data_IF_028736547745
#
_entry.id   IF_028736547745
#
_cell.length_a   1.000
_cell.length_b   1.000
_cell.length_c   1.000
_cell.angle_alpha   90.00
_cell.angle_beta   90.00
_cell.angle_gamma   90.00
#
_symmetry.space_group_name_H-M   'P 1'
#
loop_
_entity.id
_entity.type
_entity.pdbx_description
1 polymer ?
#
# COMPACT_ATOMS: atom_id res chain seq x y z
N UNK A 1 14.33 -10.75 24.33
CA UNK A 1 14.31 -11.43 23.07
C UNK A 1 12.84 -11.90 23.26
N UNK A 2 12.26 -13.12 24.08
CA UNK A 2 11.67 -13.84 24.34
C UNK A 2 10.13 -13.20 24.70
N UNK A 3 10.19 -12.10 25.24
CA UNK A 3 9.16 -11.21 25.60
C UNK A 3 8.82 -9.82 24.74
N UNK A 4 10.06 -9.48 23.75
CA UNK A 4 9.66 -9.13 22.87
C UNK A 4 8.65 -9.85 20.95
N UNK A 5 9.72 -10.93 21.17
CA UNK A 5 8.75 -11.53 19.97
C UNK A 5 7.30 -11.74 20.60
N UNK A 6 6.99 -12.12 21.68
CA UNK A 6 5.37 -12.33 22.19
C UNK A 6 5.14 -10.91 22.20
N UNK A 7 4.93 -9.67 22.62
CA UNK A 7 4.71 -8.58 22.15
C UNK A 7 4.49 -8.42 20.49
N UNK A 8 5.55 -8.56 19.55
CA UNK A 8 5.58 -8.33 18.52
C UNK A 8 4.20 -9.69 17.90
N UNK A 9 4.14 -10.76 18.13
CA UNK A 9 3.04 -11.77 17.27
C UNK A 9 1.68 -11.04 18.04
N UNK A 10 1.63 -10.89 19.70
CA UNK A 10 0.20 -10.28 19.73
C UNK A 10 -0.15 -9.06 19.04
N UNK A 11 0.62 -7.97 18.27
CA UNK A 11 0.21 -6.84 17.84
C UNK A 11 -0.32 -7.00 16.78
N UNK A 12 0.67 -8.19 16.08
CA UNK A 12 0.54 -8.66 15.05
C UNK A 12 -0.90 -9.39 14.49
N UNK A 13 -1.02 -9.92 15.33
CA UNK A 13 -2.70 -10.69 15.86
C UNK A 13 -3.72 -9.94 16.04
N UNK A 14 -3.26 -8.84 16.80
CA UNK A 14 -4.74 -7.90 16.98
C UNK A 14 -4.68 -7.15 15.52
N UNK A 15 -3.41 -6.45 14.94
CA UNK A 15 -3.97 -6.19 13.79
C UNK A 15 -4.81 -7.04 12.96
N UNK A 16 -4.46 -7.91 12.50
CA UNK A 16 -5.23 -8.94 11.64
C UNK A 16 -6.64 -9.05 11.88
N UNK A 17 -6.88 -9.20 13.41
CA UNK A 17 -8.13 -9.54 14.04
C UNK A 17 -8.70 -8.38 13.95
N UNK A 18 -8.62 -7.29 13.80
CA UNK A 18 -9.22 -6.09 13.19
C UNK A 18 -9.18 -6.04 11.81
N UNK A 19 -8.02 -5.92 11.39
CA UNK A 19 -7.86 -5.88 9.56
C UNK A 19 -9.01 -6.74 9.03
N UNK A 20 -9.02 -7.84 9.10
CA UNK A 20 -9.84 -8.93 8.57
C UNK A 20 -11.48 -8.95 8.72
N UNK A 21 -11.86 -8.39 9.64
CA UNK A 21 -13.32 -8.47 10.01
C UNK A 21 -13.90 -7.16 9.06
N UNK A 22 -12.62 -6.02 9.22
CA UNK A 22 -13.32 -4.48 8.47
C UNK A 22 -13.41 -5.40 7.06
N UNK A 23 -12.28 -6.17 6.26
CA UNK A 23 -12.03 -6.63 5.24
C UNK A 23 -13.68 -6.63 4.35
N UNK A 24 -13.92 -8.00 5.36
CA UNK A 24 -15.23 -8.71 5.51
C UNK A 24 -16.33 -8.12 5.38
N UNK A 25 -16.62 -7.26 6.24
CA UNK A 25 -17.50 -6.58 6.38
C UNK A 25 -17.64 -5.69 4.76
N UNK A 26 -16.66 -5.02 4.14
CA UNK A 26 -16.54 -3.82 3.68
C UNK A 26 -17.36 -2.46 4.27
N UNK A 27 -18.08 -2.02 2.69
CA UNK A 27 -18.85 -0.80 2.75
C UNK A 27 -17.95 0.71 3.46
N UNK A 28 -19.07 1.39 4.30
CA UNK A 28 -18.51 2.66 4.70
C UNK A 28 -16.98 2.26 6.22
N UNK A 29 -17.70 1.22 6.67
CA UNK A 29 -16.63 1.35 7.77
C UNK A 29 -14.79 0.77 7.07
N UNK A 30 -14.85 0.33 6.44
CA UNK A 30 -13.53 -0.52 5.07
C UNK A 30 -12.95 1.55 4.92
N UNK A 31 -13.85 1.49 4.27
CA UNK A 31 -13.38 2.88 3.69
C UNK A 31 -12.92 4.03 4.48
N UNK A 32 -13.69 4.42 5.53
CA UNK A 32 -13.07 4.95 6.21
C UNK A 32 -11.69 4.65 6.99
N UNK A 33 -11.93 3.38 7.48
CA UNK A 33 -10.49 2.97 7.76
C UNK A 33 -9.19 2.69 7.25
N UNK A 34 -9.01 2.68 5.67
CA UNK A 34 -8.16 3.26 4.93
C UNK A 34 -8.09 4.14 4.65
N UNK A 35 -9.25 5.53 4.49
CA UNK A 35 -9.05 6.33 4.73
C UNK A 35 -7.68 6.88 6.04
N UNK A 36 -8.22 6.39 7.11
CA UNK A 36 -7.70 7.09 8.17
C UNK A 36 -6.08 6.48 8.15
N UNK A 37 -5.55 5.34 7.72
CA UNK A 37 -4.69 4.68 7.35
C UNK A 37 -3.52 5.39 6.71
N UNK A 38 -4.14 5.43 5.44
CA UNK A 38 -3.92 6.38 4.09
C UNK A 38 -3.09 7.87 4.96
N UNK A 39 -3.89 8.42 5.96
CA UNK A 39 -3.32 9.58 6.21
C UNK A 39 -2.11 9.42 7.34
N UNK A 40 -2.00 8.43 8.33
CA UNK A 40 -1.15 7.80 9.32
C UNK A 40 -0.16 7.56 8.44
N UNK A 41 -0.02 6.85 7.36
CA UNK A 41 1.17 6.44 5.89
C UNK A 41 1.43 7.75 5.63
N UNK A 42 1.46 8.36 5.24
CA UNK A 42 1.54 10.13 5.06
C UNK A 42 2.17 10.74 5.52
N UNK A 43 1.39 10.71 7.45
CA UNK A 43 1.88 11.51 8.39
C UNK A 43 3.10 10.63 8.52
N UNK A 44 3.49 9.18 8.36
CA UNK A 44 5.02 8.91 8.96
C UNK A 44 6.41 9.73 7.29
N UNK A 45 5.34 9.55 6.83
CA UNK A 45 6.49 9.87 5.11
C UNK A 45 7.26 11.61 5.48
N UNK A 46 5.71 12.28 6.25
CA UNK A 46 6.17 13.54 6.24
C UNK A 46 6.68 13.93 7.68
N UNK A 47 7.18 13.18 8.02
CA UNK A 47 7.77 13.05 9.47
C UNK A 47 9.08 12.49 8.96
N UNK A 48 9.43 11.34 8.51
CA UNK A 48 10.58 11.08 8.19
C UNK A 48 11.39 12.19 7.12
N UNK A 49 10.66 12.97 6.33
CA UNK A 49 11.42 14.27 5.90
C UNK A 49 11.46 15.11 6.75
N UNK A 50 11.09 15.21 7.94
CA UNK A 50 10.99 16.10 9.56
C UNK A 50 10.36 17.39 8.78
N UNK A 51 9.35 17.14 8.14
CA UNK A 51 8.03 18.23 7.80
C UNK A 51 6.58 17.57 9.38
N UNK A 52 5.94 19.20 9.45
CA UNK A 52 5.26 19.01 10.62
C UNK A 52 4.05 19.11 9.97
N UNK A 53 3.10 17.83 10.26
CA UNK A 53 2.04 17.57 9.55
C UNK A 53 0.64 18.62 10.69
N UNK A 54 0.97 19.27 11.50
CA UNK A 54 -0.16 19.85 11.90
C UNK A 54 0.19 21.61 11.55
N UNK A 55 0.80 22.04 10.54
CA UNK A 55 0.41 22.91 9.77
C UNK A 55 -0.57 23.00 8.93
N UNK A 56 -1.38 24.19 8.35
CA UNK A 56 -1.96 24.27 6.93
C UNK A 56 -1.98 22.78 6.17
N UNK A 57 -0.62 23.34 5.58
CA UNK A 57 -0.20 22.79 4.67
C UNK A 57 -0.41 20.82 4.71
N UNK A 58 0.33 20.52 5.78
CA UNK A 58 0.48 19.11 6.52
C UNK A 58 -1.26 18.79 6.71
N UNK A 59 -2.07 19.29 6.98
CA UNK A 59 -3.51 19.08 7.29
C UNK A 59 -3.97 19.00 6.14
N UNK A 60 -4.19 20.22 5.05
CA UNK A 60 -4.33 19.74 4.42
C UNK A 60 -4.03 18.54 2.92
N UNK A 61 -2.73 18.39 2.76
CA UNK A 61 -2.09 17.10 2.69
C UNK A 61 -2.77 15.67 3.12
N UNK A 62 -3.09 15.91 4.45
CA UNK A 62 -3.76 14.74 5.11
C UNK A 62 -4.96 14.48 4.56
N UNK A 63 -5.72 15.61 4.22
CA UNK A 63 -7.53 15.87 3.86
C UNK A 63 -7.59 15.40 2.48
N UNK A 64 -6.53 15.93 1.68
CA UNK A 64 -6.29 15.41 0.36
C UNK A 64 -6.45 13.62 0.05
N UNK A 65 -5.22 13.17 1.14
CA UNK A 65 -5.27 11.72 0.62
C UNK A 65 -6.21 10.65 1.26
N UNK A 66 -6.86 11.45 2.48
CA UNK A 66 -7.88 10.39 3.07
C UNK A 66 -9.38 10.84 1.99
N UNK A 67 -9.25 11.73 0.89
CA UNK A 67 -10.19 12.51 -0.09
C UNK A 67 -9.61 11.50 -0.95
N UNK A 68 -8.95 11.05 -1.29
CA UNK A 68 -8.52 10.52 -2.99
C UNK A 68 -8.79 9.26 -2.26
N UNK A 69 -8.45 8.43 -1.03
CA UNK A 69 -8.80 7.08 -0.72
C UNK A 69 -10.46 6.55 -0.70
N UNK A 70 -10.94 7.21 -0.33
CA UNK A 70 -12.53 7.18 -0.53
C UNK A 70 -13.23 7.44 -1.96
N UNK A 71 -14.20 6.58 -2.26
CA UNK A 71 -15.03 6.71 -3.63
C UNK A 71 -15.78 7.54 -3.10
N UNK A 72 -15.64 9.10 -3.19
CA UNK A 72 -16.51 10.18 -2.83
C UNK A 72 -17.59 10.30 -3.94
N UNK A 73 -17.57 10.07 -4.68
CA UNK A 73 -18.92 10.03 -6.29
C UNK A 73 -19.86 9.06 -5.36
N UNK A 74 -19.72 8.06 -4.77
CA UNK A 74 -20.71 7.38 -3.90
C UNK A 74 -21.57 7.90 -2.93
N UNK A 75 -21.53 8.94 -2.30
CA UNK A 75 -21.89 9.65 -1.29
C UNK A 75 -22.46 11.23 -1.60
N UNK A 76 -21.91 11.54 -2.69
CA UNK A 76 -21.76 13.14 -2.93
C UNK A 76 -21.89 12.73 -3.97
N UNK A 77 -23.58 13.01 -4.27
CA UNK A 77 -24.53 13.01 -5.69
C UNK A 77 -23.81 13.82 -6.79
N UNK A 78 -23.51 15.00 -6.27
CA UNK A 78 -23.31 16.07 -7.57
C UNK A 78 -21.83 16.18 -8.12
N UNK A 79 -20.92 15.49 -7.80
CA UNK A 79 -19.56 15.08 -8.04
C UNK A 79 -19.79 14.12 -9.10
N UNK A 80 -18.84 14.59 -10.68
CA UNK A 80 -18.24 13.78 -11.38
C UNK A 80 -17.78 12.44 -10.98
N UNK A 81 -18.68 11.45 -11.98
CA UNK A 81 -17.59 10.22 -11.70
C UNK A 81 -15.84 10.67 -11.93
N UNK A 82 -15.43 9.29 -10.84
CA UNK A 82 -13.82 10.03 -10.13
C UNK A 82 -13.88 11.76 -9.43
N UNK A 83 -14.71 11.40 -8.50
CA UNK A 83 -14.88 13.15 -7.77
C UNK A 83 -13.76 12.75 -6.81
N UNK A 84 -13.17 12.07 -6.35
CA UNK A 84 -12.41 11.66 -5.38
C UNK A 84 -11.08 12.54 -5.88
N UNK A 85 -10.82 12.00 -7.10
CA UNK A 85 -9.54 12.51 -7.81
C UNK A 85 -9.69 13.75 -7.91
N UNK A 86 -11.17 14.48 -8.73
CA UNK A 86 -11.09 15.62 -8.13
C UNK A 86 -10.89 16.57 -7.35
N UNK A 87 -11.37 16.02 -6.20
CA UNK A 87 -11.57 16.23 -4.95
C UNK A 87 -9.47 16.96 -4.40
N UNK A 88 -8.87 15.47 -4.79
CA UNK A 88 -7.83 15.64 -4.58
C UNK A 88 -6.75 17.09 -6.03
N UNK A 89 -7.19 16.88 -7.17
CA UNK A 89 -6.76 17.56 -7.75
C UNK A 89 -7.11 19.25 -7.22
N UNK A 90 -8.22 19.55 -6.80
CA UNK A 90 -8.42 20.84 -6.12
C UNK A 90 -7.71 21.05 -5.14
N UNK A 91 -7.40 20.21 -4.14
CA UNK A 91 -6.55 20.56 -2.61
C UNK A 91 -4.78 20.37 -3.44
N UNK A 92 -4.69 19.97 -4.14
CA UNK A 92 -3.27 20.18 -5.40
C UNK A 92 -2.77 21.26 -5.61
N UNK A 93 -4.17 22.18 -6.11
CA UNK A 93 -4.36 23.69 -6.77
C UNK A 93 -4.28 24.87 -5.30
N UNK A 94 -4.68 24.45 -4.61
CA UNK A 94 -4.77 25.08 -3.12
C UNK A 94 -3.48 25.10 -2.46
N UNK A 95 -2.50 23.70 -2.55
CA UNK A 95 -1.67 23.56 -1.86
C UNK A 95 -0.51 24.39 -2.90
N UNK A 96 -0.43 24.01 -4.02
CA UNK A 96 0.35 24.61 -5.09
C UNK A 96 0.69 26.48 -4.94
N UNK A 97 -0.91 26.87 -4.94
CA UNK A 97 -1.33 27.90 -4.51
C UNK A 97 -0.99 28.86 -3.39
N UNK A 98 -0.57 28.09 -2.17
CA UNK A 98 -0.25 28.29 -0.70
C UNK A 98 1.78 29.01 -1.00
N UNK A 99 2.22 28.40 -2.21
CA UNK A 99 3.47 28.79 -2.34
C UNK A 99 3.31 30.25 -2.80
N UNK A 100 2.73 30.83 -3.27
CA UNK A 100 2.78 32.03 -4.10
C UNK A 100 2.32 33.15 -3.17
N UNK A 101 1.81 32.63 -2.03
CA UNK A 101 1.33 34.29 -0.91
C UNK A 101 2.09 34.08 0.28
N UNK A 102 3.06 32.59 0.75
CA UNK A 102 4.02 32.31 1.53
C UNK A 102 5.29 32.28 1.01
N UNK A 103 6.06 33.01 2.19
CA UNK A 103 7.85 33.17 1.88
C UNK A 103 8.35 31.78 2.57
N UNK A 104 7.77 30.94 3.23
CA UNK A 104 8.35 30.14 3.58
C UNK A 104 8.22 28.91 3.35
N UNK A 105 7.22 29.16 2.06
CA UNK A 105 6.41 27.52 2.46
C UNK A 105 6.78 27.56 0.14
N UNK A 106 7.99 26.69 -0.08
CA UNK A 106 7.99 26.86 -1.39
C UNK A 106 7.05 25.82 -2.06
N UNK A 107 7.90 25.44 -3.23
CA UNK A 107 7.57 24.78 -4.40
C UNK A 107 8.44 23.37 -3.79
N UNK A 108 9.06 22.99 -3.47
CA UNK A 108 10.11 22.09 -3.45
C UNK A 108 9.33 21.53 -1.63
N UNK A 109 8.77 22.39 -0.74
CA UNK A 109 7.85 21.97 0.39
C UNK A 109 6.88 21.44 -0.14
N UNK A 110 5.88 21.94 -1.06
CA UNK A 110 4.69 21.30 -1.62
C UNK A 110 4.74 19.82 -2.71
N UNK A 111 5.88 20.19 -3.45
CA UNK A 111 5.67 18.68 -3.87
C UNK A 111 6.10 17.10 -3.75
N UNK A 112 6.73 17.20 -2.35
CA UNK A 112 7.27 16.01 -2.04
C UNK A 112 5.79 15.69 -1.13
N UNK A 113 4.93 16.52 0.32
CA UNK A 113 3.54 15.59 0.07
C UNK A 113 2.67 15.52 -0.76
N UNK A 114 2.61 16.26 -1.84
CA UNK A 114 1.44 16.08 -2.89
C UNK A 114 1.85 14.59 -3.30
N UNK A 115 3.25 14.54 -3.53
CA UNK A 115 3.18 13.20 -4.75
C UNK A 115 3.35 12.19 -3.46
N UNK A 116 4.03 12.12 -2.27
CA UNK A 116 3.71 10.97 -1.33
C UNK A 116 2.08 10.79 -0.72
N UNK A 117 1.19 11.57 -0.60
CA UNK A 117 -0.11 11.60 -0.50
C UNK A 117 -0.88 11.00 -2.02
N UNK A 118 -0.83 11.20 -2.70
CA UNK A 118 -0.77 10.37 -4.22
C UNK A 118 -0.65 8.77 -4.07
N UNK A 119 0.98 8.82 -4.04
CA UNK A 119 1.55 7.60 -3.93
C UNK A 119 1.00 6.15 -2.87
N UNK A 120 0.54 6.80 -1.90
CA UNK A 120 -0.60 6.48 -0.14
C UNK A 120 -1.50 6.00 -0.56
N UNK A 121 -2.57 7.62 -0.97
CA UNK A 121 -3.84 7.59 -1.49
C UNK A 121 -4.56 7.03 -2.52
N UNK A 122 -3.82 6.84 -3.34
CA UNK A 122 -3.94 5.91 -4.91
C UNK A 122 -3.91 4.34 -4.50
N UNK A 123 -2.88 4.44 -3.43
CA UNK A 123 -2.74 2.39 -3.05
C UNK A 123 -3.96 2.62 -2.55
N UNK A 124 -4.29 3.14 -1.33
CA UNK A 124 -5.43 2.72 -0.64
C UNK A 124 -6.19 2.38 -1.25
N UNK A 125 -6.80 3.35 -2.31
CA UNK A 125 -7.71 3.85 -3.24
C UNK A 125 -8.33 2.57 -4.18
N UNK A 126 -6.71 1.82 -4.49
CA UNK A 126 -6.93 0.94 -5.23
C UNK A 126 -7.74 -0.29 -4.33
N UNK A 127 -6.83 -0.52 -3.09
CA UNK A 127 -7.95 -1.40 -2.07
C UNK A 127 -9.35 -1.51 -1.76
N UNK A 128 -9.81 -0.58 -1.93
CA UNK A 128 -10.60 0.36 -1.48
C UNK A 128 -12.01 -0.61 -2.69
N UNK A 129 -11.58 -0.25 -3.59
CA UNK A 129 -12.04 -0.64 -5.11
C UNK A 129 -12.08 -2.07 -5.21
N UNK A 130 -11.09 -2.92 -4.93
CA UNK A 130 -10.72 -4.12 -5.29
C UNK A 130 -11.95 -5.19 -4.27
N UNK A 131 -11.99 -4.34 -2.88
CA UNK A 131 -13.59 -4.86 -2.22
C UNK A 131 -14.98 -4.14 -2.07
N UNK A 132 -14.83 -3.28 -3.12
CA UNK A 132 -16.39 -3.00 -3.64
C UNK A 132 -16.21 -3.68 -5.34
N UNK A 133 -15.39 -4.34 -5.86
CA UNK A 133 -15.41 -5.55 -6.82
C UNK A 133 -15.78 -6.50 -6.42
N UNK A 134 -15.40 -7.03 -5.31
CA UNK A 134 -15.51 -8.22 -4.77
C UNK A 134 -14.66 -8.44 -3.34
N UNK A 135 -15.33 -9.24 -2.64
CA UNK A 135 -14.30 -9.90 -1.55
C UNK A 135 -13.30 -10.63 -1.88
N UNK A 136 -13.46 -12.27 -2.56
CA UNK A 136 -12.29 -12.38 -3.48
C UNK A 136 -11.56 -11.85 -4.17
N UNK A 137 -11.70 -10.47 -4.75
CA UNK A 137 -10.73 -10.31 -5.67
C UNK A 137 -9.62 -9.13 -4.75
N UNK A 138 -10.27 -8.83 -3.01
CA UNK A 138 -9.63 -7.97 -2.17
C UNK A 138 -8.51 -8.68 -1.67
N UNK A 139 -8.88 -10.70 -1.59
CA UNK A 139 -8.51 -11.75 -0.85
C UNK A 139 -7.33 -12.32 -1.68
N UNK A 140 -7.72 -12.41 -2.90
CA UNK A 140 -6.37 -12.72 -3.96
C UNK A 140 -5.80 -11.47 -3.87
N UNK A 141 -5.33 -10.65 -3.82
CA UNK A 141 -4.54 -9.71 -3.71
C UNK A 141 -3.64 -9.86 -2.44
N UNK A 142 -4.24 -9.84 -1.42
CA UNK A 142 -3.70 -10.10 -0.08
C UNK A 142 -3.22 -10.64 -0.26
N UNK A 143 -3.60 -12.39 -0.48
CA UNK A 143 -3.17 -13.52 -0.70
C UNK A 143 -1.59 -13.80 -1.59
N UNK A 144 -1.61 -13.34 -2.60
CA UNK A 144 -0.54 -13.22 -3.37
C UNK A 144 0.41 -11.95 -2.65
N UNK A 145 -0.05 -10.95 -2.23
CA UNK A 145 1.24 -10.23 -1.26
C UNK A 145 1.75 -11.24 -0.48
N UNK A 146 1.00 -11.95 0.55
CA UNK A 146 1.71 -12.61 2.03
C UNK A 146 2.73 -13.83 1.46
N UNK A 147 1.68 -14.26 0.17
CA UNK A 147 2.65 -15.66 -0.54
C UNK A 147 3.93 -15.36 -0.74
N UNK A 148 4.35 -13.83 -1.79
CA UNK A 148 5.05 -13.48 -2.21
C UNK A 148 6.52 -13.29 -1.54
N UNK A 149 5.59 -12.90 -0.28
CA UNK A 149 6.78 -12.27 1.07
C UNK A 149 7.19 -13.76 1.70
N UNK A 150 6.19 -14.55 2.08
CA UNK A 150 6.57 -15.49 2.41
C UNK A 150 7.24 -16.72 1.38
N UNK A 151 7.13 -16.75 0.32
CA UNK A 151 8.36 -17.41 -0.54
C UNK A 151 9.39 -16.78 -0.57
N UNK A 152 9.29 -15.42 -1.04
CA UNK A 152 10.98 -14.30 -1.11
C UNK A 152 11.75 -15.01 0.69
N UNK A 153 10.77 -14.99 1.37
CA UNK A 153 11.76 -15.15 2.40
C UNK A 153 12.17 -16.82 2.88
N UNK A 154 11.05 -17.35 2.16
CA UNK A 154 11.97 -19.22 3.04
C UNK A 154 12.93 -19.46 1.77
N UNK A 155 12.90 -19.06 0.23
CA UNK A 155 13.68 -19.05 -0.41
C UNK A 155 14.96 -18.82 -0.82
N UNK A 156 14.84 -17.24 -0.15
CA UNK A 156 16.30 -16.52 0.27
C UNK A 156 16.83 -16.89 1.43
N UNK A 157 16.40 -16.98 2.44
CA UNK A 157 16.96 -17.48 3.27
C UNK A 157 17.84 -18.96 3.03
N UNK A 158 17.12 -19.77 2.14
CA UNK A 158 18.01 -21.29 1.80
C UNK A 158 18.84 -21.28 0.76
N UNK A 159 18.27 -20.66 -0.26
CA UNK A 159 19.16 -20.80 -1.64
C UNK A 159 19.66 -19.56 -2.17
N UNK A 160 19.52 -18.57 -1.41
CA UNK A 160 19.89 -16.75 -1.57
C UNK A 160 21.14 -16.71 -1.38
N UNK A 161 21.77 -16.00 -2.97
CA UNK A 161 23.23 -16.63 -3.01
C UNK A 161 23.60 -14.84 -3.37
N UNK A 162 22.92 -14.42 -4.52
CA UNK A 162 23.43 -12.81 -5.24
C UNK A 162 22.11 -11.98 -4.63
N UNK A 163 22.25 -10.69 -4.09
CA UNK A 163 21.44 -9.88 -3.30
C UNK A 163 20.99 -8.89 -4.38
N UNK A 164 19.53 -8.90 -3.83
CA UNK A 164 18.89 -8.25 -4.90
C UNK A 164 18.96 -6.45 -5.33
N UNK A 165 18.98 -5.82 -4.23
CA UNK A 165 19.07 -4.62 -3.63
C UNK A 165 20.33 -4.24 -2.35
N UNK A 166 21.44 -4.48 -2.72
CA UNK A 166 22.44 -4.51 -1.64
C UNK A 166 22.11 -3.12 -1.02
N UNK A 167 21.99 -1.85 -1.60
CA UNK A 167 21.98 -0.68 -1.27
C UNK A 167 20.80 -0.29 0.05
N UNK A 168 19.75 -0.68 -0.50
CA UNK A 168 18.32 -0.41 0.02
C UNK A 168 17.90 -1.41 0.80
N UNK A 169 17.96 -2.72 0.55
CA UNK A 169 17.69 -3.84 1.26
C UNK A 169 18.66 -5.41 1.17
N UNK A 170 20.19 -5.01 1.88
CA UNK A 170 20.88 -6.15 1.77
C UNK A 170 20.60 -7.76 2.09
N UNK A 171 19.12 -8.25 2.75
CA UNK A 171 18.44 -9.32 3.01
C UNK A 171 18.25 -9.95 1.96
N UNK A 172 17.74 -8.71 0.74
CA UNK A 172 16.87 -9.42 -0.18
C UNK A 172 17.74 -10.10 -1.03
N UNK A 173 17.40 -11.27 -1.67
CA UNK A 173 18.28 -12.12 -2.81
C UNK A 173 17.14 -12.11 -4.08
N UNK A 174 18.10 -12.31 -5.19
CA UNK A 174 17.53 -12.86 -6.40
C UNK A 174 16.90 -13.85 -6.48
N UNK A 175 17.50 -15.03 -5.86
CA UNK A 175 16.27 -16.57 -5.72
C UNK A 175 15.63 -16.51 -4.89
N UNK A 176 15.24 -15.14 -3.63
CA UNK A 176 14.03 -15.14 -3.18
C UNK A 176 13.33 -14.63 -4.14
N UNK A 177 13.61 -13.49 -4.53
CA UNK A 177 12.44 -12.96 -5.61
C UNK A 177 11.84 -14.08 -6.45
N UNK A 178 12.38 -14.90 -7.16
CA UNK A 178 11.92 -16.04 -7.51
C UNK A 178 11.03 -17.05 -6.85
N UNK A 179 11.45 -17.03 -5.94
CA UNK A 179 10.94 -18.15 -4.89
C UNK A 179 9.41 -17.28 -4.26
N UNK A 180 9.44 -16.27 -4.47
CA UNK A 180 7.69 -15.16 -3.93
C UNK A 180 7.00 -15.30 -5.65
N UNK A 181 7.72 -15.19 -6.57
CA UNK A 181 6.76 -15.47 -8.11
C UNK A 181 6.33 -16.92 -7.88
N UNK A 182 6.98 -17.38 -7.89
CA UNK A 182 6.45 -19.24 -7.53
C UNK A 182 5.20 -19.30 -7.11
N UNK A 183 5.20 -18.48 -5.22
CA UNK A 183 4.57 -18.82 -4.51
C UNK A 183 2.76 -17.60 -4.77
N UNK A 184 3.52 -16.44 -5.40
CA UNK A 184 2.43 -16.11 -5.92
C UNK A 184 1.46 -16.87 -6.87
N UNK A 185 2.07 -17.50 -8.23
CA UNK A 185 1.69 -18.03 -9.02
C UNK A 185 0.79 -19.33 -8.81
N UNK A 186 1.59 -20.23 -7.74
CA UNK A 186 0.87 -20.68 -6.69
C UNK A 186 -0.72 -20.48 -6.04
N UNK A 187 -0.40 -19.48 -5.14
CA UNK A 187 -1.72 -19.06 -4.64
C UNK A 187 -2.69 -18.66 -5.57
N UNK A 188 -2.34 -18.00 -6.85
CA UNK A 188 -3.17 -17.89 -7.90
C UNK A 188 -4.06 -18.94 -8.48
N UNK A 189 -3.56 -19.91 -8.36
CA UNK A 189 -3.28 -21.27 -9.09
C UNK A 189 -4.46 -22.00 -7.94
N UNK A 190 -4.74 -21.59 -6.91
CA UNK A 190 -5.22 -22.46 -5.56
C UNK A 190 -6.47 -21.49 -5.83
N UNK A 191 -6.49 -20.62 -5.75
CA UNK A 191 -8.10 -19.64 -5.65
C UNK A 191 -8.51 -19.76 -6.94
N UNK A 192 -8.12 -20.19 -7.99
CA UNK A 192 -8.87 -20.08 -9.40
C UNK A 192 -9.48 -21.92 -9.17
N UNK A 193 -9.17 -23.01 -8.71
CA UNK A 193 -9.32 -23.93 -8.47
C UNK A 193 -10.28 -23.97 -7.64
N UNK A 194 -10.28 -23.28 -6.05
CA UNK A 194 -11.64 -22.68 -5.31
C UNK A 194 -12.73 -22.19 -5.90
N UNK A 195 -12.40 -21.55 -6.76
CA UNK A 195 -13.14 -20.06 -7.46
C UNK A 195 -12.91 -19.80 -8.63
N UNK A 196 -13.66 -20.62 -9.58
CA UNK A 196 -13.45 -20.39 -10.99
C UNK A 196 -13.72 -18.73 -11.37
N UNK A 197 -14.79 -17.79 -10.58
CA UNK A 197 -14.79 -16.81 -10.93
C UNK A 197 -14.19 -15.74 -10.96
N UNK A 198 -12.87 -16.07 -10.02
CA UNK A 198 -11.82 -15.22 -10.03
C UNK A 198 -11.11 -15.05 -11.15
N UNK A 199 -11.00 -16.03 -12.18
CA UNK A 199 -10.12 -16.19 -13.17
C UNK A 199 -11.12 -15.71 -14.19
N UNK A 200 -12.22 -15.13 -14.47
CA UNK A 200 -13.16 -14.42 -15.92
C UNK A 200 -12.58 -13.09 -15.40
N UNK A 201 -12.88 -11.93 -16.74
CA UNK A 201 -12.54 -13.72 -18.01
C UNK A 201 -11.55 -13.68 -18.67
N UNK A 202 -10.34 -13.73 -17.73
CA UNK A 202 -9.20 -13.64 -18.12
C UNK A 202 -8.76 -15.06 -18.70
N UNK A 203 -9.06 -16.67 -17.86
CA UNK A 203 -8.47 -17.92 -18.00
C UNK A 203 -6.77 -18.07 -17.30
N UNK A 204 -6.62 -19.41 -17.62
CA UNK A 204 -5.53 -19.48 -16.56
C UNK A 204 -4.13 -19.03 -16.84
N UNK A 205 -3.81 -19.15 -17.96
CA UNK A 205 -2.41 -18.54 -18.96
C UNK A 205 -2.38 -17.23 -18.15
N UNK A 206 -3.51 -16.18 -18.63
CA UNK A 206 -3.18 -14.75 -18.12
C UNK A 206 -2.94 -14.59 -16.47
N UNK A 207 -4.07 -15.49 -15.85
CA UNK A 207 -3.99 -15.21 -14.66
C UNK A 207 -2.61 -15.30 -14.11
N UNK A 208 -1.80 -16.77 -14.96
CA UNK A 208 -0.94 -16.64 -13.97
C UNK A 208 0.52 -15.82 -14.65
N UNK A 209 0.28 -15.08 -15.94
CA UNK A 209 0.94 -14.07 -16.12
C UNK A 209 1.01 -12.93 -15.00
N UNK A 210 -0.93 -12.37 -14.76
CA UNK A 210 -0.64 -11.64 -13.99
C UNK A 210 -0.03 -11.75 -12.60
N UNK A 211 -0.15 -12.77 -12.16
CA UNK A 211 0.22 -13.57 -10.74
C UNK A 211 1.89 -12.89 -10.70
N UNK A 212 2.82 -13.26 -11.85
CA UNK A 212 4.22 -12.77 -11.87
C UNK A 212 4.07 -11.29 -11.98
N UNK A 213 3.56 -10.51 -12.45
CA UNK A 213 3.88 -8.99 -12.50
C UNK A 213 3.22 -8.33 -11.16
N UNK A 214 2.00 -9.36 -10.70
CA UNK A 214 1.46 -8.46 -9.26
C UNK A 214 2.95 -8.95 -7.56
N UNK A 215 3.79 -10.30 -8.08
CA UNK A 215 4.94 -10.79 -7.07
C UNK A 215 5.52 -9.22 -7.46
N UNK A 216 5.82 -9.18 -8.50
CA UNK A 216 7.07 -8.32 -9.06
C UNK A 216 6.64 -6.48 -8.76
N UNK A 217 5.39 -5.99 -8.69
CA UNK A 217 5.05 -5.52 -8.40
C UNK A 217 5.30 -5.11 -6.61
N UNK A 218 4.67 -6.07 -6.01
CA UNK A 218 4.88 -6.06 -4.48
C UNK A 218 6.16 -6.24 -4.09
N UNK A 219 7.26 -7.08 -4.32
CA UNK A 219 8.63 -6.87 -4.44
C UNK A 219 9.18 -5.43 -4.93
N UNK A 220 8.57 -4.65 -5.35
CA UNK A 220 9.42 -3.57 -5.67
C UNK A 220 8.33 -2.28 -4.63
N UNK A 221 7.25 -2.33 -4.55
CA UNK A 221 6.66 -1.67 -3.43
C UNK A 221 7.65 -1.55 -2.17
N UNK A 222 7.81 -2.67 -1.45
CA UNK A 222 8.73 -2.76 -0.44
C UNK A 222 10.42 -2.19 -0.89
N UNK A 223 10.81 -2.50 -2.15
CA UNK A 223 12.22 -1.72 -2.12
C UNK A 223 12.27 -0.46 -2.15
N UNK A 224 10.80 0.42 -2.45
CA UNK A 224 10.40 1.21 -2.77
C UNK A 224 10.50 2.24 -1.59
N UNK A 225 9.40 1.46 -0.20
CA UNK A 225 9.74 2.03 0.99
C UNK A 225 10.88 1.42 1.76
N UNK A 226 11.48 0.84 1.42
CA UNK A 226 12.86 0.62 1.99
C UNK A 226 13.84 1.69 1.47
N UNK A 227 14.28 2.01 -0.16
CA UNK A 227 14.61 3.04 -0.49
C UNK A 227 14.34 4.55 0.07
N UNK A 228 13.03 4.62 -0.09
CA UNK A 228 12.88 6.34 1.37
C UNK A 228 13.44 6.16 2.61
N UNK A 229 13.01 4.84 3.43
CA UNK A 229 13.70 4.84 4.43
C UNK A 229 14.71 5.17 4.68
N UNK A 230 16.05 4.51 3.91
CA UNK A 230 17.35 4.56 3.82
C UNK A 230 17.62 6.12 3.14
N UNK A 231 17.34 6.55 2.37
CA UNK A 231 17.17 7.94 1.81
C UNK A 231 17.26 8.96 3.16
N UNK A 232 16.42 8.87 3.87
CA UNK A 232 15.79 9.82 5.15
C UNK A 232 17.03 9.39 6.57
N UNK A 233 17.83 8.19 6.42
CA UNK A 233 18.44 7.48 7.53
C UNK A 233 17.40 6.64 8.65
N UNK A 234 16.54 6.19 8.89
CA UNK A 234 15.74 5.81 9.27
C UNK A 234 15.57 4.09 8.54
N UNK A 235 15.16 3.54 10.13
CA UNK A 235 14.79 2.13 9.19
C UNK A 235 13.38 1.32 9.12
N UNK A 236 12.67 1.94 9.92
CA UNK A 236 11.09 2.02 10.17
C UNK A 236 10.81 3.25 9.82
N UNK A 237 9.05 2.91 9.80
CA UNK A 237 8.44 4.47 8.31
C UNK A 237 8.15 5.06 10.18
N UNK A 238 7.56 4.39 10.99
CA UNK A 238 6.67 5.06 11.54
C UNK A 238 6.76 4.36 13.51
N UNK A 239 6.34 4.28 14.17
CA UNK A 239 5.88 3.73 15.52
C UNK A 239 4.45 3.35 15.74
N UNK A 240 3.98 3.57 14.76
CA UNK A 240 2.12 3.01 14.85
C UNK A 240 1.84 1.78 15.80
N UNK A 241 2.66 0.93 15.48
CA UNK A 241 2.61 -0.18 15.98
C UNK A 241 3.33 -0.91 16.82
N UNK A 242 3.25 -0.87 18.05
CA UNK A 242 4.90 -1.00 19.01
C UNK A 242 5.61 -2.54 18.68
N UNK A 243 6.50 -2.14 18.57
CA UNK A 243 7.59 -2.95 17.53
C UNK A 243 7.39 -3.56 16.15
N UNK A 244 6.44 -2.96 15.70
CA UNK A 244 6.66 -3.58 14.21
C UNK A 244 6.42 -2.33 13.15
N UNK A 245 7.32 -1.32 13.63
CA UNK A 245 7.44 -0.08 12.88
C UNK A 245 5.82 0.53 12.63
N UNK A 246 5.82 1.64 11.91
CA UNK A 246 4.33 2.09 11.18
C UNK A 246 3.62 1.32 10.50
N UNK A 247 2.60 2.17 9.56
CA UNK A 247 1.37 1.75 8.81
C UNK A 247 2.52 1.57 7.46
N UNK A 248 3.08 2.39 7.03
CA UNK A 248 4.01 1.88 5.80
C UNK A 248 4.79 0.58 5.31
N UNK A 249 5.63 0.22 6.62
CA UNK A 249 6.13 -1.06 6.73
C UNK A 249 5.00 -2.13 7.05
N UNK A 250 3.79 -2.03 6.45
CA UNK A 250 2.82 -3.26 6.85
C UNK A 250 1.71 -3.22 5.27
N UNK A 251 2.06 -2.10 4.50
CA UNK A 251 1.17 -2.00 3.30
C UNK A 251 1.88 -1.26 2.25
N UNK A 252 3.48 -1.73 2.05
CA UNK A 252 4.29 -1.18 1.20
C UNK A 252 4.46 -1.88 -0.05
N UNK A 253 3.92 -3.34 0.11
CA UNK A 253 3.80 -4.04 -1.58
C UNK A 253 2.39 -3.90 -1.75
N UNK A 254 1.66 -3.63 -0.47
CA UNK A 254 0.31 -3.46 -1.16
C UNK A 254 -0.46 -1.93 -1.89
N UNK A 255 0.50 -1.03 -1.74
CA UNK A 255 0.43 -0.11 -2.29
C UNK A 255 0.89 -0.10 -3.52
N UNK A 256 1.56 -1.33 -4.13
CA UNK A 256 1.98 -1.39 -5.27
C UNK A 256 0.74 -2.69 -6.12
N UNK A 257 0.88 -3.73 -5.23
CA UNK A 257 0.02 -4.58 -6.11
C UNK A 257 -1.53 -4.12 -6.73
N UNK A 258 -2.25 -3.55 -5.53
CA UNK A 258 -3.36 -3.33 -5.67
C UNK A 258 -4.00 -2.28 -7.03
N UNK A 259 -2.76 -1.02 -7.20
CA UNK A 259 -2.96 -0.55 -8.32
C UNK A 259 -2.41 -1.31 -9.49
N UNK A 260 -1.94 -2.05 -9.75
CA UNK A 260 -0.98 -2.96 -11.02
C UNK A 260 -2.38 -3.62 -11.43
N UNK A 261 -3.46 -4.31 -10.44
CA UNK A 261 -4.29 -5.30 -10.27
C UNK A 261 -5.59 -4.41 -10.92
N UNK A 262 -5.68 -3.14 -10.35
CA UNK A 262 -6.59 -2.35 -11.27
C UNK A 262 -6.42 -1.60 -12.72
N UNK A 263 -4.79 -1.63 -13.08
CA UNK A 263 -4.65 -1.67 -14.09
C UNK A 263 -4.63 -2.75 -15.02
N UNK A 264 -4.26 -3.91 -15.23
CA UNK A 264 -4.57 -4.86 -15.35
C UNK A 264 -6.55 -5.26 -15.32
N UNK A 265 -7.36 -4.57 -14.76
CA UNK A 265 -8.90 -4.84 -15.30
C UNK A 265 -9.09 -5.86 -14.19
N UNK A 266 -8.51 -6.11 -13.14
CA UNK A 266 -9.32 -7.49 -12.16
C UNK A 266 -10.42 -6.87 -11.60
N UNK A 267 -10.01 -5.46 -10.97
CA UNK A 267 -11.57 -4.38 -10.32
C UNK A 267 -11.83 -3.29 -11.26
#
# INVERSE_FOLDING_TARGET
MKKDLLKRTIFAALALAIFIPLLVIGGLWLQIAMGLLAMLGVHELLQMKGLNTMTPEGLLNLLATFALTIPLENYLTFLPVDGNVVAYGVVIFIMLGCTVFSKNYTIEDAVYPIAMSFYVGFGFNALVDARIAGLDKALLALCIVWATDSGAYLVGMNFGKRRLAPRVSPNKSIEGAFGGILAAMLVTLIFMLVDSTVALPYGIYKMMLFAIFFSIAGQLGDLIESAMKRHFGVKDSGFFIPGHGGVLDRFDSMLAVFPIMHLFGLF
#
